data_IF_598414233552
#
_entry.id   IF_598414233552
#
_cell.length_a   1.000
_cell.length_b   1.000
_cell.length_c   1.000
_cell.angle_alpha   90.00
_cell.angle_beta   90.00
_cell.angle_gamma   90.00
#
_symmetry.space_group_name_H-M   'P 1'
#
loop_
_entity.id
_entity.type
_entity.pdbx_description
1 polymer ?
#
# COMPACT_ATOMS: atom_id res chain seq x y z
N UNK A 1 -31.73 -37.86 4.81
CA UNK A 1 -30.72 -36.78 4.73
C UNK A 1 -29.55 -37.62 4.93
N UNK A 2 -28.84 -37.95 4.11
CA UNK A 2 -27.56 -38.73 4.59
C UNK A 2 -26.69 -37.75 5.03
N UNK A 3 -25.92 -37.97 6.06
CA UNK A 3 -24.54 -37.02 6.26
C UNK A 3 -23.53 -37.48 5.63
N UNK A 4 -23.42 -36.78 4.41
CA UNK A 4 -21.96 -36.67 3.57
C UNK A 4 -20.97 -36.59 4.79
N UNK A 5 -20.05 -37.75 4.77
CA UNK A 5 -18.69 -37.78 5.99
C UNK A 5 -18.01 -36.67 5.11
N UNK A 6 -17.43 -36.03 6.26
CA UNK A 6 -15.97 -35.25 5.61
C UNK A 6 -15.21 -36.02 5.31
N UNK A 7 -15.00 -36.09 4.05
CA UNK A 7 -14.04 -36.77 3.57
C UNK A 7 -12.78 -35.94 2.98
N UNK A 8 -11.83 -35.85 3.84
CA UNK A 8 -10.66 -35.29 3.53
C UNK A 8 -9.96 -35.85 2.30
N UNK A 9 -9.84 -34.79 1.26
CA UNK A 9 -9.29 -34.66 0.19
C UNK A 9 -8.18 -35.40 -0.35
N UNK A 10 -7.78 -36.37 -0.68
CA UNK A 10 -7.33 -37.31 -1.09
C UNK A 10 -5.99 -36.18 -2.23
N UNK A 11 -4.78 -36.83 -2.03
CA UNK A 11 -3.59 -36.10 -3.51
C UNK A 11 -4.36 -36.22 -4.49
N UNK A 12 -4.69 -37.04 -5.53
CA UNK A 12 -5.69 -37.07 -6.32
C UNK A 12 -6.66 -36.09 -6.72
N UNK A 13 -7.33 -35.82 -5.75
CA UNK A 13 -8.90 -34.68 -5.63
C UNK A 13 -8.02 -33.20 -5.46
N UNK A 14 -6.58 -33.59 -4.96
CA UNK A 14 -6.40 -31.92 -4.82
C UNK A 14 -5.66 -32.01 -6.34
N UNK A 15 -5.56 -32.79 -7.00
CA UNK A 15 -4.56 -32.36 -8.39
C UNK A 15 -5.41 -32.05 -9.61
N UNK A 16 -6.57 -32.72 -9.40
CA UNK A 16 -7.74 -32.49 -10.22
C UNK A 16 -8.62 -31.45 -9.48
N UNK A 17 -8.26 -30.49 -8.94
CA UNK A 17 -8.95 -29.43 -8.31
C UNK A 17 -8.32 -28.16 -8.65
N UNK A 18 -6.93 -28.39 -8.44
CA UNK A 18 -6.14 -27.74 -8.94
C UNK A 18 -6.17 -26.64 -10.32
N UNK A 19 -6.29 -27.76 -11.13
CA UNK A 19 -6.35 -27.23 -12.44
C UNK A 19 -7.25 -26.30 -12.36
N UNK A 20 -8.67 -26.57 -12.47
CA UNK A 20 -9.89 -25.86 -12.82
C UNK A 20 -9.60 -24.61 -11.90
N UNK A 21 -9.29 -24.54 -10.90
CA UNK A 21 -8.73 -23.67 -9.52
C UNK A 21 -7.81 -22.13 -10.07
N UNK A 22 -6.50 -22.78 -10.93
CA UNK A 22 -5.69 -22.11 -11.90
C UNK A 22 -6.30 -21.17 -12.73
N UNK A 23 -6.83 -22.12 -13.10
CA UNK A 23 -7.54 -21.45 -14.06
C UNK A 23 -8.58 -20.49 -14.33
N UNK A 24 -8.92 -19.73 -12.77
CA UNK A 24 -9.93 -18.97 -12.49
C UNK A 24 -8.97 -17.59 -11.65
N UNK A 25 -7.80 -17.87 -11.79
CA UNK A 25 -7.26 -16.70 -10.94
C UNK A 25 -6.15 -16.07 -12.14
N UNK A 26 -6.52 -14.61 -11.91
CA UNK A 26 -5.94 -13.59 -13.08
C UNK A 26 -4.46 -14.18 -12.69
N UNK A 27 -3.29 -13.83 -13.68
CA UNK A 27 -2.24 -13.69 -13.53
C UNK A 27 -1.24 -14.82 -12.97
N UNK A 28 -2.10 -15.79 -12.30
CA UNK A 28 -1.50 -16.85 -11.69
C UNK A 28 -0.52 -17.92 -12.16
N UNK A 29 0.04 -17.71 -13.55
CA UNK A 29 1.23 -18.06 -14.25
C UNK A 29 2.61 -17.36 -14.02
N UNK A 30 2.56 -15.97 -13.33
CA UNK A 30 3.31 -14.96 -13.03
C UNK A 30 3.96 -15.84 -11.18
N UNK A 31 2.86 -16.05 -11.06
CA UNK A 31 3.72 -16.68 -9.22
C UNK A 31 4.20 -18.13 -9.53
N UNK A 32 5.22 -18.42 -8.88
CA UNK A 32 6.18 -19.14 -8.37
C UNK A 32 5.94 -20.61 -7.75
N UNK A 33 5.57 -21.94 -8.17
CA UNK A 33 5.41 -22.55 -7.19
C UNK A 33 5.96 -22.78 -6.02
N UNK A 34 5.53 -22.81 -4.51
CA UNK A 34 4.10 -24.20 -4.68
C UNK A 34 2.60 -22.72 -4.53
N UNK A 35 3.22 -21.63 -4.87
CA UNK A 35 1.82 -20.57 -4.32
C UNK A 35 0.64 -21.08 -4.95
N UNK A 36 0.47 -21.62 -6.27
CA UNK A 36 -0.80 -21.66 -6.97
C UNK A 36 -1.37 -22.79 -6.57
N UNK A 37 -0.57 -23.76 -5.47
CA UNK A 37 -0.68 -25.14 -5.22
C UNK A 37 -1.88 -24.17 -3.61
N UNK A 38 -1.20 -23.74 -3.37
CA UNK A 38 -1.29 -22.95 -2.04
C UNK A 38 -3.04 -22.27 -1.96
N UNK A 39 -2.64 -21.61 -2.76
CA UNK A 39 -4.22 -20.94 -2.97
C UNK A 39 -5.46 -21.64 -3.64
N UNK A 40 -5.12 -22.70 -4.28
CA UNK A 40 -6.33 -23.95 -4.50
C UNK A 40 -6.49 -24.74 -2.97
N UNK A 41 -5.46 -25.00 -2.24
CA UNK A 41 -5.61 -25.48 -1.04
C UNK A 41 -6.40 -24.73 -0.11
N UNK A 42 -6.28 -23.47 -0.16
CA UNK A 42 -6.89 -22.16 1.00
C UNK A 42 -8.39 -21.98 0.09
N UNK A 43 -8.81 -21.86 -1.07
CA UNK A 43 -9.71 -21.74 -1.71
C UNK A 43 -11.24 -22.28 -1.36
N UNK A 44 -10.75 -23.50 -1.02
CA UNK A 44 -11.58 -24.62 -0.38
C UNK A 44 -12.30 -24.07 0.98
N UNK A 45 -11.14 -23.58 1.38
CA UNK A 45 -11.64 -22.89 3.00
C UNK A 45 -12.42 -21.49 3.26
N UNK A 46 -12.76 -20.84 2.12
CA UNK A 46 -13.02 -19.71 2.08
C UNK A 46 -14.47 -19.51 2.41
N UNK A 47 -14.86 -18.63 3.15
CA UNK A 47 -16.57 -18.77 3.52
C UNK A 47 -17.16 -18.02 2.35
N UNK A 48 -18.44 -18.82 1.75
CA UNK A 48 -19.30 -18.48 0.79
C UNK A 48 -20.54 -18.96 1.48
N UNK A 49 -21.47 -18.62 0.08
CA UNK A 49 -22.94 -19.00 0.37
C UNK A 49 -22.84 -20.74 0.20
N UNK A 50 -23.66 -21.08 1.37
CA UNK A 50 -23.71 -22.94 1.02
C UNK A 50 -24.31 -23.24 0.15
N UNK A 51 -24.63 -24.00 -0.92
CA UNK A 51 -25.10 -24.19 -1.73
C UNK A 51 -26.66 -25.16 -1.21
N UNK A 52 -26.42 -25.82 0.33
CA UNK A 52 -28.02 -26.15 0.74
C UNK A 52 -27.88 -25.19 2.24
N UNK A 53 -28.71 -24.99 2.51
CA UNK A 53 -28.86 -24.58 3.77
C UNK A 53 -28.57 -25.57 5.23
N UNK A 54 -27.30 -25.96 5.07
CA UNK A 54 -26.83 -27.09 5.84
C UNK A 54 -27.02 -26.11 7.56
N UNK A 55 -27.55 -27.26 8.56
CA UNK A 55 -27.42 -25.99 9.73
C UNK A 55 -26.47 -26.19 10.59
N UNK A 56 -25.25 -26.24 10.21
CA UNK A 56 -24.19 -25.82 10.70
C UNK A 56 -22.95 -25.34 9.65
N UNK A 57 -23.35 -23.84 8.64
CA UNK A 57 -22.10 -23.23 7.99
C UNK A 57 -21.97 -21.64 8.73
N UNK A 58 -21.20 -21.28 7.99
CA UNK A 58 -20.59 -19.84 8.17
C UNK A 58 -21.03 -19.78 6.95
N UNK A 59 -21.52 -18.02 6.35
CA UNK A 59 -21.97 -17.74 5.25
C UNK A 59 -21.93 -16.01 4.99
N UNK A 60 -21.19 -14.84 4.07
CA UNK A 60 -21.14 -13.62 4.31
C UNK A 60 -22.59 -13.38 4.10
N UNK A 61 -22.47 -12.04 4.52
CA UNK A 61 -23.41 -11.34 4.11
C UNK A 61 -23.40 -10.56 3.04
N UNK A 62 -22.09 -10.15 2.78
CA UNK A 62 -22.64 -9.59 1.31
C UNK A 62 -21.04 -10.42 0.88
N UNK A 63 -21.60 -10.25 -0.73
CA UNK A 63 -20.66 -11.26 -1.82
C UNK A 63 -20.85 -10.79 -3.06
N UNK A 64 -19.66 -10.08 -3.38
CA UNK A 64 -19.44 -10.16 -4.85
C UNK A 64 -18.81 -10.72 -5.46
N UNK A 65 -18.48 -10.11 -6.72
CA UNK A 65 -18.45 -10.88 -8.09
C UNK A 65 -16.78 -10.77 -8.02
N UNK A 66 -16.18 -11.49 -8.44
CA UNK A 66 -14.84 -10.29 -8.98
C UNK A 66 -14.48 -9.52 -10.06
N UNK A 67 -13.99 -8.76 -10.11
CA UNK A 67 -14.09 -7.38 -11.04
C UNK A 67 -13.40 -7.52 -11.82
N UNK A 68 -12.35 -8.40 -11.45
CA UNK A 68 -11.22 -8.66 -12.89
C UNK A 68 -11.32 -10.24 -12.50
N UNK A 69 -11.15 -10.62 -13.94
CA UNK A 69 -12.22 -12.11 -14.17
C UNK A 69 -11.49 -12.90 -15.51
N UNK A 70 -10.51 -14.19 -15.25
CA UNK A 70 -10.29 -14.88 -16.60
C UNK A 70 -11.63 -15.29 -17.16
N UNK A 71 -11.28 -16.07 -18.44
CA UNK A 71 -12.30 -16.42 -19.21
C UNK A 71 -13.43 -17.46 -18.59
N UNK A 72 -12.75 -18.06 -17.92
CA UNK A 72 -13.49 -19.40 -17.24
C UNK A 72 -14.15 -18.77 -15.63
N UNK A 73 -13.58 -17.82 -14.85
CA UNK A 73 -14.01 -17.19 -13.72
C UNK A 73 -15.47 -16.52 -13.98
N UNK A 74 -15.82 -15.98 -15.43
CA UNK A 74 -16.60 -15.38 -16.05
C UNK A 74 -17.27 -15.67 -16.80
N UNK A 75 -17.60 -17.23 -16.83
CA UNK A 75 -18.38 -18.27 -16.89
C UNK A 75 -19.35 -19.03 -15.87
N UNK A 76 -18.79 -19.19 -14.74
CA UNK A 76 -18.93 -19.52 -13.36
C UNK A 76 -19.52 -18.19 -12.57
N UNK A 77 -18.98 -17.37 -12.80
CA UNK A 77 -19.93 -15.65 -12.63
C UNK A 77 -21.04 -15.62 -12.99
N UNK A 78 -21.45 -16.12 -14.28
CA UNK A 78 -22.96 -15.66 -14.93
C UNK A 78 -23.19 -16.87 -14.92
N UNK A 79 -23.46 -18.79 -14.53
CA UNK A 79 -24.03 -19.55 -14.04
C UNK A 79 -24.55 -18.90 -12.55
N UNK A 80 -23.06 -18.49 -11.45
CA UNK A 80 -24.08 -18.62 -10.41
C UNK A 80 -24.93 -16.95 -10.15
N UNK A 81 -24.93 -16.06 -11.14
CA UNK A 81 -25.75 -15.16 -11.02
C UNK A 81 -27.42 -15.60 -11.39
N UNK A 82 -27.71 -16.72 -12.04
CA UNK A 82 -28.79 -17.54 -11.68
C UNK A 82 -29.07 -18.37 -10.00
N UNK A 83 -28.14 -18.29 -9.79
CA UNK A 83 -28.18 -19.16 -8.29
C UNK A 83 -28.28 -18.63 -7.05
N UNK A 84 -29.03 -18.37 -6.81
CA UNK A 84 -29.18 -17.34 -5.15
C UNK A 84 -28.34 -18.31 -4.11
N UNK A 85 -28.09 -19.44 -4.26
CA UNK A 85 -27.36 -20.69 -3.06
C UNK A 85 -26.02 -20.52 -3.63
N UNK A 86 -25.32 -20.08 -4.36
CA UNK A 86 -23.73 -19.95 -4.68
C UNK A 86 -23.18 -18.90 -4.67
N UNK A 87 -22.23 -18.35 -4.95
CA UNK A 87 -21.91 -16.85 -4.74
C UNK A 87 -20.14 -17.58 -4.42
N UNK A 88 -19.48 -16.26 -5.23
CA UNK A 88 -17.69 -16.48 -5.53
C UNK A 88 -17.34 -16.10 -4.14
N UNK A 89 -16.91 -16.93 -3.03
CA UNK A 89 -16.24 -16.37 -1.89
C UNK A 89 -14.71 -14.94 -2.01
N UNK A 90 -15.20 -14.07 -1.16
CA UNK A 90 -14.07 -12.81 -1.37
C UNK A 90 -14.73 -11.63 -1.17
N UNK A 91 -14.44 -10.71 -1.84
CA UNK A 91 -14.84 -9.13 -2.26
C UNK A 91 -13.22 -8.34 -2.09
N UNK A 92 -13.07 -7.23 -3.22
CA UNK A 92 -12.43 -6.71 -3.81
C UNK A 92 -11.96 -5.33 -2.58
N UNK A 93 -10.73 -4.86 -2.20
CA UNK A 93 -10.13 -4.46 -1.27
C UNK A 93 -9.25 -3.61 -2.36
N UNK A 94 -9.21 -2.05 -1.77
CA UNK A 94 -8.04 -1.17 -2.42
C UNK A 94 -6.61 -1.94 -1.21
N UNK A 95 -6.12 -1.72 -2.08
CA UNK A 95 -5.06 -2.37 -0.87
C UNK A 95 -3.62 -1.95 -1.61
N UNK A 96 -2.61 -1.66 -0.44
CA UNK A 96 -0.79 -0.84 -0.66
C UNK A 96 -0.58 -2.26 -0.15
N UNK A 97 0.54 -2.12 -1.14
CA UNK A 97 1.79 -3.20 -0.64
C UNK A 97 3.09 -2.47 0.21
N UNK A 98 2.59 -2.70 1.43
CA UNK A 98 4.20 -1.60 2.15
C UNK A 98 4.78 -1.72 3.17
N UNK A 99 5.70 -2.77 4.17
CA UNK A 99 6.55 -3.18 5.12
C UNK A 99 5.83 -2.11 6.61
N UNK A 100 5.59 -2.60 6.98
CA UNK A 100 4.74 -1.73 8.41
C UNK A 100 4.89 -2.69 9.81
N UNK A 101 5.59 -1.97 10.41
CA UNK A 101 6.18 -2.74 11.71
C UNK A 101 4.90 -3.91 12.29
N UNK A 102 3.51 -3.95 12.14
CA UNK A 102 2.79 -4.21 12.39
C UNK A 102 1.98 -5.60 11.20
N UNK A 103 2.36 -5.30 9.85
CA UNK A 103 2.40 -6.19 8.76
C UNK A 103 3.57 -7.42 8.35
N UNK A 104 4.34 -7.41 9.63
CA UNK A 104 5.26 -8.49 9.27
C UNK A 104 5.24 -9.60 9.49
N UNK A 105 5.71 -10.56 8.83
CA UNK A 105 5.71 -11.98 8.59
C UNK A 105 4.51 -12.46 8.80
N UNK A 106 3.84 -12.49 7.37
CA UNK A 106 2.32 -12.59 6.96
C UNK A 106 1.40 -12.21 7.35
N UNK A 107 1.63 -11.13 8.39
CA UNK A 107 0.52 -10.39 8.71
C UNK A 107 -0.51 -9.10 8.06
N UNK A 108 -1.34 -8.74 8.38
CA UNK A 108 -2.05 -7.72 7.81
C UNK A 108 -3.40 -6.95 8.32
N UNK A 109 -3.03 -5.50 7.99
CA UNK A 109 -3.27 -4.19 8.81
C UNK A 109 -4.68 -3.69 7.52
N UNK A 110 -5.70 -3.57 8.45
CA UNK A 110 -6.95 -3.82 7.40
C UNK A 110 -7.78 -2.11 8.25
N UNK A 111 -8.17 -1.22 7.63
CA UNK A 111 -8.79 -0.26 8.11
C UNK A 111 -10.25 -0.32 8.55
N UNK A 112 -10.39 0.06 9.51
CA UNK A 112 -11.42 0.06 10.44
C UNK A 112 -12.74 0.43 9.20
N UNK A 113 -12.47 0.92 8.64
CA UNK A 113 -14.13 0.96 6.98
C UNK A 113 -14.53 -0.07 6.77
N UNK A 114 -13.30 -1.17 6.35
CA UNK A 114 -14.16 -2.18 6.64
C UNK A 114 -14.89 -3.01 7.24
N UNK A 115 -15.19 -2.57 8.63
CA UNK A 115 -16.34 -2.92 9.25
C UNK A 115 -17.06 -2.30 9.15
N UNK A 116 -17.32 -1.05 9.27
CA UNK A 116 -18.36 0.06 8.61
C UNK A 116 -18.70 -0.41 7.81
N UNK A 117 -18.41 -0.46 6.61
CA UNK A 117 -18.92 -1.14 5.35
C UNK A 117 -19.27 -3.11 5.38
N UNK A 118 -19.26 -3.51 6.75
CA UNK A 118 -19.69 -4.84 7.27
C UNK A 118 -19.10 -6.16 5.79
N UNK A 119 -17.84 -5.27 5.42
CA UNK A 119 -17.21 -6.36 4.56
C UNK A 119 -16.75 -7.87 4.30
N UNK A 120 -16.47 -7.96 5.71
CA UNK A 120 -16.08 -9.33 6.04
C UNK A 120 -17.73 -10.08 7.42
N UNK A 121 -18.76 -9.53 6.92
CA UNK A 121 -19.42 -9.69 8.04
C UNK A 121 -20.29 -11.01 7.74
N UNK A 122 -20.15 -11.96 8.76
CA UNK A 122 -20.90 -13.43 8.66
C UNK A 122 -22.09 -13.56 9.13
N UNK A 123 -23.04 -14.45 8.77
CA UNK A 123 -23.82 -15.35 9.29
C UNK A 123 -23.88 -16.74 9.64
N UNK A 124 -24.01 -17.14 10.47
CA UNK A 124 -23.30 -18.71 10.94
C UNK A 124 -25.40 -19.18 11.67
N UNK A 125 -25.09 -20.65 11.36
CA UNK A 125 -26.24 -21.38 12.13
C UNK A 125 -25.24 -22.44 13.28
N UNK A 126 -25.81 -23.07 13.98
CA UNK A 126 -25.17 -24.08 14.71
C UNK A 126 -26.46 -24.73 15.55
N UNK A 127 -25.99 -25.93 15.12
CA UNK A 127 -26.96 -26.93 15.89
C UNK A 127 -26.27 -27.51 17.08
N UNK A 128 -26.35 -27.13 18.29
CA UNK A 128 -26.24 -27.71 19.45
C UNK A 128 -26.74 -28.20 20.11
N UNK A 129 -26.00 -29.55 21.03
CA UNK A 129 -26.94 -30.70 21.25
C UNK A 129 -27.26 -29.67 23.03
N UNK A 130 -28.78 -30.35 23.48
CA UNK A 130 -28.96 -29.32 24.63
C UNK A 130 -28.98 -30.32 25.57
N UNK A 131 -28.24 -30.60 26.89
CA UNK A 131 -29.32 -31.38 27.95
C UNK A 131 -30.06 -31.61 28.60
N UNK A 132 -30.62 -32.91 28.85
CA UNK A 132 -32.07 -33.05 29.80
C UNK A 132 -32.19 -32.29 30.93
N UNK A 133 -31.21 -32.39 31.63
CA UNK A 133 -31.46 -31.50 32.74
C UNK A 133 -31.60 -29.97 32.64
N UNK A 134 -31.15 -29.49 31.72
CA UNK A 134 -31.17 -27.79 31.40
C UNK A 134 -33.07 -27.28 31.41
N UNK A 135 -33.30 -26.41 31.90
CA UNK A 135 -33.89 -25.31 31.71
C UNK A 135 -34.75 -25.15 30.35
N UNK A 136 -36.03 -25.28 30.06
CA UNK A 136 -36.01 -24.77 28.57
C UNK A 136 -36.16 -23.88 28.01
N UNK A 137 -35.01 -23.43 26.96
CA UNK A 137 -34.44 -22.25 26.09
C UNK A 137 -35.89 -21.46 25.58
N UNK A 138 -36.07 -20.33 25.24
CA UNK A 138 -36.74 -20.02 24.11
C UNK A 138 -36.12 -19.22 22.75
N UNK A 139 -37.08 -19.59 21.87
CA UNK A 139 -36.69 -18.59 21.00
C UNK A 139 -36.40 -17.40 20.86
N UNK A 140 -35.53 -16.77 20.26
CA UNK A 140 -34.92 -15.53 20.53
C UNK A 140 -33.84 -15.16 22.13
N UNK A 141 -33.76 -16.51 22.81
CA UNK A 141 -32.78 -16.37 24.07
C UNK A 141 -31.37 -16.28 23.36
N UNK A 142 -30.15 -15.70 23.89
CA UNK A 142 -29.12 -15.65 23.90
C UNK A 142 -28.40 -16.64 24.77
N UNK A 143 -27.16 -17.64 23.84
CA UNK A 143 -26.67 -18.79 24.83
C UNK A 143 -24.96 -17.89 24.47
N UNK A 144 -24.29 -17.48 25.77
CA UNK A 144 -23.21 -16.64 25.33
C UNK A 144 -22.25 -18.03 26.44
N UNK A 145 -20.78 -17.44 27.18
CA UNK A 145 -20.58 -18.43 27.73
C UNK A 145 -20.84 -18.20 29.25
N UNK A 146 -21.72 -17.95 29.51
CA UNK A 146 -22.45 -18.26 31.05
C UNK A 146 -23.29 -19.33 30.89
N UNK A 147 -23.77 -19.78 29.16
CA UNK A 147 -24.75 -20.99 29.04
C UNK A 147 -23.74 -22.11 28.95
N UNK A 148 -23.55 -22.60 30.36
CA UNK A 148 -22.43 -23.90 30.62
C UNK A 148 -22.11 -24.88 29.24
N UNK A 149 -23.66 -24.99 28.74
CA UNK A 149 -23.66 -26.85 28.17
C UNK A 149 -23.31 -26.15 26.12
N UNK A 150 -22.95 -24.41 25.98
CA UNK A 150 -22.90 -24.09 25.30
C UNK A 150 -21.49 -24.03 25.02
N UNK A 151 -20.95 -24.46 24.06
CA UNK A 151 -19.36 -24.66 23.74
C UNK A 151 -18.42 -23.94 22.71
N UNK A 152 -19.75 -23.26 22.18
CA UNK A 152 -19.18 -22.41 20.85
C UNK A 152 -18.74 -20.94 21.86
N UNK A 153 -17.48 -20.71 21.38
CA UNK A 153 -16.63 -19.31 22.12
C UNK A 153 -17.30 -18.03 20.97
N UNK A 154 -18.67 -18.07 20.67
CA UNK A 154 -19.26 -17.04 20.57
C UNK A 154 -20.64 -16.71 20.77
N UNK A 155 -21.25 -15.74 20.78
CA UNK A 155 -22.88 -15.88 20.79
C UNK A 155 -23.81 -15.88 19.83
N UNK A 156 -24.81 -17.37 20.66
CA UNK A 156 -25.69 -17.61 19.89
C UNK A 156 -27.11 -16.48 20.09
N UNK A 157 -27.97 -16.38 18.91
CA UNK A 157 -29.43 -16.47 18.92
C UNK A 157 -29.98 -17.94 18.55
N UNK A 158 -30.57 -18.29 20.05
CA UNK A 158 -31.86 -19.37 19.42
C UNK A 158 -32.78 -18.74 18.54
N UNK A 159 -32.94 -19.59 17.45
CA UNK A 159 -33.85 -19.56 16.41
C UNK A 159 -34.53 -20.80 16.16
N UNK A 160 -34.31 -22.08 15.99
CA UNK A 160 -35.49 -23.31 16.96
C UNK A 160 -35.07 -24.14 17.35
N UNK A 161 -35.69 -24.98 18.06
CA UNK A 161 -35.17 -25.95 18.96
C UNK A 161 -36.01 -27.53 18.21
N UNK A 162 -35.38 -28.31 18.81
CA UNK A 162 -35.62 -29.66 18.01
C UNK A 162 -35.47 -30.98 19.19
N UNK A 163 -36.07 -32.08 18.75
CA UNK A 163 -35.21 -32.98 19.13
C UNK A 163 -34.74 -34.27 18.33
N UNK A 164 -33.82 -34.72 17.93
CA UNK A 164 -33.22 -35.68 16.77
C UNK A 164 -33.81 -37.09 17.36
N UNK A 165 -33.64 -37.94 16.20
CA UNK A 165 -33.76 -39.33 16.45
C UNK A 165 -33.73 -39.91 17.44
N UNK A 166 -32.89 -39.81 18.43
CA UNK A 166 -32.31 -40.11 19.74
C UNK A 166 -33.14 -39.79 20.92
N UNK A 167 -34.10 -38.88 20.21
CA UNK A 167 -34.87 -38.24 21.47
C UNK A 167 -33.96 -36.97 22.13
N UNK A 168 -32.84 -36.74 21.63
CA UNK A 168 -32.02 -35.73 22.20
C UNK A 168 -32.61 -34.61 21.91
N UNK A 169 -32.58 -33.37 22.58
CA UNK A 169 -32.87 -31.92 22.50
C UNK A 169 -31.89 -30.99 22.21
N UNK A 170 -32.00 -30.59 21.01
CA UNK A 170 -30.87 -29.59 20.25
C UNK A 170 -31.54 -28.26 20.31
N UNK A 171 -30.92 -27.17 20.03
CA UNK A 171 -30.99 -25.83 19.62
C UNK A 171 -30.42 -25.90 18.42
N UNK A 172 -31.13 -24.88 17.52
CA UNK A 172 -30.63 -24.45 16.31
C UNK A 172 -30.09 -23.00 16.78
N UNK A 173 -29.25 -21.89 16.67
CA UNK A 173 -28.77 -20.86 17.17
C UNK A 173 -27.96 -20.70 15.91
N UNK A 174 -28.49 -18.54 15.80
CA UNK A 174 -27.96 -18.22 14.83
C UNK A 174 -26.55 -17.51 15.70
N UNK A 175 -25.78 -17.36 14.89
CA UNK A 175 -24.35 -16.65 15.53
C UNK A 175 -24.00 -15.47 14.36
N UNK A 176 -24.19 -14.33 14.35
CA UNK A 176 -23.65 -13.00 13.97
C UNK A 176 -22.05 -12.48 13.84
N UNK A 177 -21.24 -12.29 13.19
CA UNK A 177 -20.57 -11.81 13.64
C UNK A 177 -20.16 -10.64 12.30
N UNK A 178 -20.15 -9.40 12.68
CA UNK A 178 -20.49 -7.88 11.97
C UNK A 178 -19.36 -7.54 11.78
N UNK A 179 -17.76 -8.05 12.48
CA UNK A 179 -16.49 -7.49 11.79
C UNK A 179 -15.27 -8.50 11.68
N UNK A 180 -14.54 -7.98 10.98
CA UNK A 180 -12.99 -8.49 10.92
C UNK A 180 -12.57 -8.22 12.32
N UNK A 181 -11.72 -9.55 13.00
CA UNK A 181 -11.26 -9.07 14.14
C UNK A 181 -9.54 -9.49 13.86
N UNK A 182 -8.95 -9.04 15.02
CA UNK A 182 -7.29 -9.02 15.23
C UNK A 182 -7.28 -10.54 15.34
N UNK A 183 -6.67 -11.37 14.58
CA UNK A 183 -6.35 -13.11 14.35
C UNK A 183 -7.05 -13.54 13.86
N UNK A 184 -7.81 -12.96 12.97
CA UNK A 184 -8.91 -13.16 11.84
C UNK A 184 -8.02 -13.63 10.64
N UNK A 185 -8.00 -14.51 9.60
CA UNK A 185 -7.36 -15.41 8.64
C UNK A 185 -7.88 -15.17 7.34
N UNK A 186 -6.84 -14.48 6.87
CA UNK A 186 -7.18 -13.95 5.31
C UNK A 186 -6.55 -14.45 4.17
N UNK A 187 -6.83 -14.71 2.99
CA UNK A 187 -5.80 -14.95 2.07
C UNK A 187 -6.10 -14.61 0.53
N UNK A 188 -5.36 -14.33 -0.62
CA UNK A 188 -5.04 -13.76 -1.83
C UNK A 188 -5.67 -15.08 -2.49
N UNK A 189 -5.94 -14.85 -4.05
CA UNK A 189 -6.22 -16.13 -4.89
C UNK A 189 -4.89 -16.00 -5.15
N UNK A 190 -3.43 -15.52 -5.08
CA UNK A 190 -2.08 -16.06 -5.06
C UNK A 190 -1.41 -16.71 -4.34
N UNK A 191 -2.07 -17.39 -3.44
CA UNK A 191 -1.48 -18.43 -2.37
C UNK A 191 -1.13 -17.66 -1.09
N UNK A 192 -0.74 -16.40 -0.89
CA UNK A 192 -0.47 -15.75 -0.10
C UNK A 192 -1.60 -15.74 1.50
N UNK A 193 -1.32 -16.24 2.41
CA UNK A 193 -2.45 -16.24 3.76
C UNK A 193 -1.49 -15.17 4.71
N UNK A 194 -2.96 -14.41 5.48
CA UNK A 194 -2.23 -13.47 6.10
C UNK A 194 -2.83 -13.34 7.58
N UNK A 195 -2.73 -13.37 8.51
CA UNK A 195 -3.53 -12.88 10.07
C UNK A 195 -3.76 -11.90 10.08
N UNK A 196 -5.04 -11.17 10.30
CA UNK A 196 -5.04 -9.75 10.52
C UNK A 196 -4.28 -9.20 12.09
N UNK A 197 -3.17 -8.45 12.17
CA UNK A 197 -2.24 -8.28 13.19
C UNK A 197 -3.45 -6.75 14.05
N UNK A 198 -3.92 -6.14 13.00
CA UNK A 198 -4.98 -4.14 13.66
C UNK A 198 -5.39 -4.46 12.56
N UNK A 199 -6.47 -3.45 13.21
CA UNK A 199 -7.91 -2.56 12.43
C UNK A 199 -7.56 -1.46 12.92
N UNK A 200 -6.78 -0.41 12.00
CA UNK A 200 -7.12 1.15 12.39
C UNK A 200 -7.98 1.95 11.96
N UNK A 201 -8.22 2.74 12.62
CA UNK A 201 -8.66 4.25 12.02
C UNK A 201 -7.61 4.81 10.81
N UNK A 202 -7.94 5.50 9.88
CA UNK A 202 -7.81 5.96 9.00
C UNK A 202 -6.35 6.81 9.18
N UNK A 203 -6.72 8.06 10.65
CA UNK A 203 -5.34 8.44 11.08
C UNK A 203 -4.29 7.99 11.49
N UNK A 204 -4.29 6.59 11.81
CA UNK A 204 -2.92 6.00 11.87
C UNK A 204 -2.54 4.86 11.42
N UNK A 205 -3.40 5.40 9.82
CA UNK A 205 -2.91 4.56 8.86
C UNK A 205 -2.05 4.85 8.13
N UNK A 206 -0.97 4.60 7.27
CA UNK A 206 -0.30 5.74 6.05
C UNK A 206 -1.15 6.09 4.71
N UNK A 207 -0.96 7.57 4.80
CA UNK A 207 -1.73 7.82 3.51
C UNK A 207 -0.96 7.81 2.10
N UNK A 208 -1.50 7.26 0.89
CA UNK A 208 -0.76 7.59 0.13
C UNK A 208 -0.93 8.27 -1.04
N UNK A 209 -0.06 8.86 -2.01
CA UNK A 209 -0.42 10.09 -2.66
C UNK A 209 0.07 9.08 -4.01
N UNK A 210 -1.29 9.03 -4.96
CA UNK A 210 -0.77 8.16 -6.04
C UNK A 210 0.23 9.53 -7.13
N UNK A 211 0.92 8.40 -7.62
CA UNK A 211 2.32 9.19 -8.55
C UNK A 211 2.11 9.87 -9.57
N UNK A 212 1.08 9.13 -10.18
CA UNK A 212 0.14 9.81 -11.83
C UNK A 212 -0.69 11.10 -11.48
N UNK A 213 -1.36 11.35 -10.46
CA UNK A 213 -2.32 12.38 -10.50
C UNK A 213 -2.11 13.37 -9.44
N UNK A 214 -1.48 13.37 -8.12
CA UNK A 214 -1.53 13.42 -6.79
C UNK A 214 -2.63 13.67 -5.82
N UNK A 215 -3.69 12.53 -6.15
CA UNK A 215 -4.59 12.06 -5.29
C UNK A 215 -3.98 11.59 -4.26
N UNK A 216 -5.10 12.03 -2.91
CA UNK A 216 -4.39 11.27 -1.36
C UNK A 216 -5.56 10.39 -1.07
N UNK A 217 -5.13 9.03 -0.70
CA UNK A 217 -6.28 8.13 -0.59
C UNK A 217 -5.89 7.39 0.74
N UNK A 218 -6.24 6.49 1.39
CA UNK A 218 -6.27 5.62 2.64
C UNK A 218 -6.42 4.28 2.01
N UNK A 219 -5.95 3.02 2.04
CA UNK A 219 -5.79 1.97 1.66
C UNK A 219 -7.15 1.25 2.84
N UNK A 220 -7.66 -0.02 1.85
CA UNK A 220 -8.55 -0.54 2.56
C UNK A 220 -7.78 -1.71 3.73
N UNK A 221 -6.62 -2.00 2.99
CA UNK A 221 -5.63 -2.92 3.65
C UNK A 221 -4.36 -2.65 3.09
N UNK A 222 -3.23 -3.51 3.92
CA UNK A 222 -2.06 -3.00 3.66
C UNK A 222 -1.46 -4.44 4.12
N UNK A 223 -0.67 -4.70 2.53
CA UNK A 223 0.05 -5.90 2.76
C UNK A 223 1.61 -5.71 3.20
N UNK A 224 2.04 -6.24 3.70
CA UNK A 224 4.02 -6.55 3.73
C UNK A 224 4.66 -6.51 2.21
N UNK A 225 5.07 -5.81 1.52
CA UNK A 225 5.37 -5.91 0.33
C UNK A 225 6.64 -6.75 0.21
N UNK A 226 7.54 -7.09 1.35
CA UNK A 226 8.24 -7.92 1.47
C UNK A 226 7.85 -9.94 0.94
N UNK A 227 6.42 -9.90 1.69
CA UNK A 227 6.00 -10.90 1.25
C UNK A 227 5.71 -11.33 -0.43
N UNK A 228 5.49 -10.62 -1.03
CA UNK A 228 5.79 -10.40 -2.39
C UNK A 228 6.71 -11.33 -3.57
N UNK A 229 7.62 -10.61 -2.64
CA UNK A 229 9.05 -10.58 -3.21
C UNK A 229 10.25 -12.02 -2.54
N UNK A 230 10.12 -12.49 -1.52
CA UNK A 230 10.26 -13.49 -0.77
C UNK A 230 9.62 -14.57 -1.23
N UNK A 231 8.14 -14.93 -1.95
CA UNK A 231 7.80 -16.03 -2.38
C UNK A 231 7.48 -15.96 -3.60
N UNK A 232 7.49 -14.63 -4.15
CA UNK A 232 7.97 -14.66 -5.70
C UNK A 232 6.11 -14.51 -6.38
N UNK A 233 5.19 -13.58 -5.82
CA UNK A 233 3.91 -13.98 -6.19
C UNK A 233 3.39 -12.47 -6.85
N UNK A 234 4.25 -12.36 -7.87
CA UNK A 234 3.88 -10.88 -8.70
C UNK A 234 2.97 -10.74 -9.44
N UNK A 235 1.87 -11.61 -9.18
CA UNK A 235 0.64 -11.77 -9.91
C UNK A 235 -0.32 -11.17 -9.09
N UNK A 236 -0.61 -11.35 -7.65
CA UNK A 236 -1.10 -10.50 -6.80
C UNK A 236 -1.06 -8.80 -7.38
N UNK A 237 0.26 -8.37 -7.63
CA UNK A 237 0.60 -6.46 -8.28
C UNK A 237 -0.47 -6.49 -9.40
N UNK A 238 -0.21 -7.48 -10.22
CA UNK A 238 -0.74 -7.31 -11.60
C UNK A 238 -2.28 -7.24 -11.28
N UNK A 239 -2.89 -8.33 -10.76
CA UNK A 239 -4.27 -8.66 -10.36
C UNK A 239 -4.95 -6.89 -9.51
N UNK A 240 -3.87 -6.97 -8.45
CA UNK A 240 -4.16 -5.21 -7.89
C UNK A 240 -4.30 -3.99 -9.05
N UNK A 241 -3.15 -3.84 -10.34
CA UNK A 241 -2.65 -3.19 -10.67
C UNK A 241 -4.40 -3.01 -11.43
N UNK A 242 -4.47 -3.46 -12.41
CA UNK A 242 -5.63 -4.04 -13.49
C UNK A 242 -6.81 -3.91 -12.76
N UNK A 243 -6.89 -4.68 -11.45
CA UNK A 243 -8.18 -4.07 -10.97
C UNK A 243 -8.97 -2.37 -10.44
N UNK A 244 -7.16 -1.87 -10.05
CA UNK A 244 -7.90 -0.62 -9.75
C UNK A 244 -7.57 0.27 -10.93
N UNK A 245 -7.17 0.29 -12.31
CA UNK A 245 -7.06 0.52 -13.25
C UNK A 245 -9.04 0.49 -13.53
N UNK A 246 -9.27 -0.62 -13.63
CA UNK A 246 -11.06 -1.08 -14.10
C UNK A 246 -11.54 -0.16 -13.06
N UNK A 247 -11.79 -0.16 -11.99
CA UNK A 247 -12.41 0.55 -10.98
C UNK A 247 -12.15 2.10 -10.82
N UNK A 248 -11.03 2.98 -10.62
CA UNK A 248 -10.13 4.00 -11.20
C UNK A 248 -11.04 4.81 -9.86
N UNK A 249 -11.19 4.38 -8.56
CA UNK A 249 -11.93 4.89 -7.22
C UNK A 249 -10.64 4.87 -6.10
N UNK A 250 -10.29 5.94 -5.57
CA UNK A 250 -9.98 5.96 -4.16
C UNK A 250 -10.62 5.68 -3.03
N UNK A 251 -12.09 6.02 -3.38
CA UNK A 251 -12.84 5.65 -2.18
C UNK A 251 -14.01 4.68 -2.48
N UNK A 252 -14.23 3.88 -2.35
CA UNK A 252 -15.01 2.73 -2.87
C UNK A 252 -15.96 1.92 -1.82
N UNK A 253 -16.79 1.72 -1.76
CA UNK A 253 -17.61 0.23 -0.83
C UNK A 253 -17.13 -0.79 -1.33
N UNK A 254 -16.60 -1.62 -1.04
CA UNK A 254 -16.27 -3.26 -1.24
C UNK A 254 -17.42 -4.34 -1.10
N UNK A 255 -18.69 -3.46 -0.47
CA UNK A 255 -20.35 -4.35 -0.52
C UNK A 255 -20.61 -3.61 -2.23
N UNK A 256 -19.74 -2.92 -2.50
CA UNK A 256 -21.05 -2.40 -3.79
C UNK A 256 -20.24 -1.81 -5.33
N UNK A 257 -19.76 -3.40 -5.39
CA UNK A 257 -18.59 -2.99 -6.55
C UNK A 257 -19.52 -3.64 -7.97
N UNK A 258 -19.98 -2.98 -8.83
CA UNK A 258 -20.36 -3.21 -10.45
C UNK A 258 -19.63 -3.16 -11.52
N UNK A 259 -18.41 -2.64 -11.53
CA UNK A 259 -17.68 -2.74 -12.45
C UNK A 259 -17.43 -4.60 -12.48
N UNK A 260 -17.10 -4.69 -14.16
CA UNK A 260 -16.20 -6.11 -14.04
C UNK A 260 -15.41 -6.10 -15.44
N UNK A 261 -14.34 -6.67 -15.68
CA UNK A 261 -13.61 -6.85 -16.78
C UNK A 261 -13.33 -8.28 -17.19
N UNK A 262 -13.20 -8.89 -18.23
CA UNK A 262 -12.63 -10.07 -18.55
C UNK A 262 -11.40 -10.32 -18.84
N UNK A 263 -10.30 -10.67 -18.84
CA UNK A 263 -8.93 -10.99 -19.52
C UNK A 263 -8.78 -11.82 -20.54
N UNK A 264 -8.63 -11.31 -21.86
CA UNK A 264 -8.19 -12.62 -22.64
C UNK A 264 -7.02 -12.95 -22.37
N UNK A 265 -7.17 -14.35 -23.11
CA UNK A 265 -5.60 -15.54 -22.50
C UNK A 265 -4.28 -14.36 -23.21
N UNK A 266 -4.75 -13.27 -24.07
CA UNK A 266 -3.27 -12.49 -24.44
C UNK A 266 -2.70 -11.50 -23.23
N UNK A 267 -3.78 -10.94 -22.66
CA UNK A 267 -3.32 -10.10 -21.37
C UNK A 267 -3.31 -11.00 -20.23
N UNK A 268 -3.67 -12.38 -20.05
CA UNK A 268 -3.53 -13.42 -18.82
C UNK A 268 -1.49 -13.17 -19.05
N UNK A 269 -1.30 -13.55 -19.62
CA UNK A 269 0.27 -13.75 -20.52
C UNK A 269 1.05 -12.37 -20.46
N UNK A 270 0.51 -11.53 -20.89
CA UNK A 270 1.06 -9.83 -20.70
C UNK A 270 0.91 -8.86 -19.74
N UNK A 271 1.20 -9.01 -18.76
CA UNK A 271 0.63 -8.29 -17.03
C UNK A 271 1.39 -6.59 -18.12
N UNK A 272 0.55 -6.14 -16.86
CA UNK A 272 0.57 -4.19 -17.06
C UNK A 272 1.76 -3.72 -16.94
N UNK A 273 2.76 -3.23 -18.01
CA UNK A 273 3.74 -3.00 -18.03
C UNK A 273 3.99 -1.33 -17.09
N UNK A 274 3.26 -1.06 -17.13
CA UNK A 274 2.58 0.53 -16.42
C UNK A 274 2.14 -0.18 -14.82
N UNK A 275 2.75 0.09 -13.81
CA UNK A 275 2.53 -0.53 -12.60
C UNK A 275 1.78 0.65 -11.27
N UNK A 276 0.44 0.45 -10.90
CA UNK A 276 -0.04 1.72 -9.98
C UNK A 276 0.83 2.08 -8.50
N UNK A 277 1.58 3.14 -8.79
CA UNK A 277 2.23 2.88 -7.45
C UNK A 277 1.81 4.95 -6.59
N UNK A 278 2.23 4.58 -5.59
CA UNK A 278 2.14 6.40 -4.76
C UNK A 278 3.12 5.90 -3.93
N UNK A 279 3.08 7.41 -3.27
CA UNK A 279 4.16 8.12 -2.14
C UNK A 279 3.57 7.94 -0.48
N UNK A 280 4.27 7.63 -0.02
CA UNK A 280 3.71 7.50 1.71
C UNK A 280 4.14 8.70 2.30
N UNK A 281 2.98 9.59 2.90
CA UNK A 281 3.16 10.76 2.95
C UNK A 281 3.67 10.66 4.76
N UNK A 282 2.87 9.69 5.37
CA UNK A 282 2.88 10.07 6.54
C UNK A 282 3.11 8.25 7.07
N UNK A 283 4.31 7.62 7.01
CA UNK A 283 4.58 6.53 7.78
C UNK A 283 4.57 6.49 9.35
N UNK A 284 3.38 6.16 10.03
CA UNK A 284 2.89 6.16 11.02
C UNK A 284 4.37 6.58 12.16
N UNK A 285 4.29 7.48 13.17
CA UNK A 285 5.27 7.61 14.24
C UNK A 285 5.96 6.50 14.61
N UNK A 286 5.66 5.23 14.25
CA UNK A 286 6.34 3.84 14.73
C UNK A 286 7.74 3.67 13.30
N UNK A 287 8.68 4.42 13.52
CA UNK A 287 9.58 4.19 12.22
C UNK A 287 9.77 2.47 12.03
N UNK A 288 10.32 2.45 10.89
CA UNK A 288 11.16 1.75 10.12
C UNK A 288 10.97 1.08 8.79
N UNK A 289 11.29 1.73 7.62
CA UNK A 289 10.99 1.12 6.38
C UNK A 289 12.21 0.48 5.76
N UNK A 290 12.22 -0.19 5.44
CA UNK A 290 13.17 -1.16 4.41
C UNK A 290 12.44 -0.47 3.34
N UNK A 291 13.04 0.16 2.40
CA UNK A 291 12.74 0.27 0.62
C UNK A 291 13.02 -1.05 -0.05
N UNK A 292 12.49 -1.46 -1.12
CA UNK A 292 13.39 -2.40 -1.59
C UNK A 292 13.96 -2.25 -2.53
N UNK A 293 14.46 -1.16 -2.71
CA UNK A 293 15.67 -0.41 -3.64
C UNK A 293 17.07 -1.18 -2.96
N UNK A 294 17.00 -1.68 -1.56
CA UNK A 294 18.29 -2.35 -0.77
C UNK A 294 18.06 -4.01 -1.35
N UNK A 295 17.36 -4.44 -2.46
CA UNK A 295 17.69 -5.89 -2.80
C UNK A 295 18.43 -5.80 -4.68
N UNK A 296 18.07 -4.54 -5.40
CA UNK A 296 19.09 -4.23 -6.38
C UNK A 296 20.36 -4.35 -6.00
N UNK A 297 20.75 -3.88 -5.02
CA UNK A 297 22.52 -3.77 -4.63
C UNK A 297 22.70 -5.39 -3.93
N UNK A 298 21.90 -5.92 -3.32
CA UNK A 298 22.38 -7.14 -2.59
C UNK A 298 22.03 -7.90 -4.27
N UNK A 299 21.24 -8.08 -5.31
CA UNK A 299 21.51 -9.01 -6.28
C UNK A 299 22.55 -8.73 -6.80
N UNK A 300 23.19 -7.28 -7.24
CA UNK A 300 24.63 -7.16 -7.65
C UNK A 300 26.06 -7.68 -6.53
N UNK A 301 25.33 -7.79 -5.18
CA UNK A 301 26.20 -8.64 -4.36
C UNK A 301 26.21 -10.08 -4.33
N UNK A 302 24.82 -10.60 -4.65
CA UNK A 302 25.26 -12.52 -4.79
C UNK A 302 25.97 -12.32 -5.97
N UNK A 303 26.17 -11.63 -7.14
CA UNK A 303 26.99 -11.97 -8.37
C UNK A 303 28.21 -12.27 -7.80
N UNK A 304 29.02 -11.87 -6.69
CA UNK A 304 30.08 -12.11 -6.26
C UNK A 304 30.24 -13.11 -5.75
N UNK A 305 28.79 -14.15 -4.92
CA UNK A 305 28.74 -15.41 -4.07
C UNK A 305 29.35 -16.64 -5.51
N UNK A 306 28.94 -16.26 -6.71
CA UNK A 306 29.15 -16.94 -7.85
C UNK A 306 30.70 -17.32 -8.32
N UNK A 307 31.24 -16.22 -8.11
CA UNK A 307 32.53 -16.20 -7.86
C UNK A 307 33.67 -16.71 -6.86
N UNK A 308 32.72 -16.72 -6.13
CA UNK A 308 33.40 -17.38 -4.76
C UNK A 308 33.27 -19.28 -5.22
N UNK A 309 32.71 -20.20 -6.32
CA UNK A 309 32.68 -21.39 -5.96
C UNK A 309 33.30 -22.20 -7.01
N UNK A 310 34.90 -21.38 -8.03
CA UNK A 310 35.60 -22.18 -8.76
C UNK A 310 36.78 -21.27 -9.15
N UNK A 311 37.40 -20.17 -8.05
CA UNK A 311 38.71 -19.25 -7.96
C UNK A 311 39.43 -19.27 -6.82
N UNK A 312 40.42 -19.57 -6.69
CA UNK A 312 41.41 -19.03 -5.51
C UNK A 312 41.00 -17.58 -5.14
N UNK A 313 40.96 -17.19 -3.65
CA UNK A 313 40.50 -16.42 -2.88
C UNK A 313 41.86 -15.22 -3.53
N UNK A 314 42.73 -15.24 -3.73
CA UNK A 314 43.79 -14.55 -3.72
C UNK A 314 43.58 -13.69 -5.35
N UNK A 315 42.70 -14.90 -6.59
CA UNK A 315 42.25 -14.43 -7.67
C UNK A 315 41.37 -13.67 -7.86
N UNK A 316 40.02 -13.68 -7.15
CA UNK A 316 39.04 -12.67 -7.07
C UNK A 316 38.75 -11.67 -6.12
N UNK A 317 40.09 -11.75 -5.56
CA UNK A 317 39.95 -10.35 -4.52
C UNK A 317 40.15 -8.70 -5.16
N UNK A 318 40.85 -9.02 -6.38
CA UNK A 318 41.03 -7.68 -7.35
C UNK A 318 39.92 -7.49 -8.14
N UNK A 319 38.84 -8.58 -8.42
CA UNK A 319 37.89 -8.22 -8.82
C UNK A 319 36.95 -7.66 -8.07
N UNK A 320 36.70 -8.43 -7.01
CA UNK A 320 35.60 -7.61 -5.76
C UNK A 320 36.52 -6.17 -5.67
N UNK A 321 37.60 -5.80 -5.19
CA UNK A 321 37.72 -4.61 -4.57
C UNK A 321 37.78 -3.70 -5.79
N UNK A 322 37.73 -3.81 -7.10
CA UNK A 322 37.24 -3.00 -8.50
C UNK A 322 35.97 -3.03 -8.17
N UNK A 323 35.33 -4.26 -8.07
CA UNK A 323 33.61 -3.88 -8.16
C UNK A 323 33.26 -2.39 -6.88
N UNK A 324 33.73 -3.10 -5.54
CA UNK A 324 33.04 -2.41 -4.50
C UNK A 324 33.72 -0.57 -4.42
N UNK A 325 34.89 -0.54 -5.76
CA UNK A 325 35.30 0.79 -5.76
C UNK A 325 33.98 1.34 -6.42
N UNK A 326 33.70 0.64 -7.89
CA UNK A 326 33.15 0.86 -8.90
C UNK A 326 31.74 1.65 -8.02
N UNK A 327 31.21 0.74 -6.82
CA UNK A 327 30.06 0.60 -6.47
C UNK A 327 29.94 2.20 -5.20
N UNK A 328 31.24 2.32 -5.20
CA UNK A 328 31.19 3.17 -3.90
C UNK A 328 31.46 4.69 -4.77
N UNK A 329 31.97 4.86 -5.81
CA UNK A 329 32.13 5.79 -6.86
C UNK A 329 30.80 6.26 -7.62
N UNK A 330 29.68 5.36 -7.95
CA UNK A 330 28.37 5.73 -8.47
C UNK A 330 27.71 5.77 -7.26
N UNK A 331 27.32 5.69 -5.98
CA UNK A 331 26.88 6.13 -5.10
C UNK A 331 27.20 7.54 -4.23
N UNK A 332 28.89 7.66 -4.49
CA UNK A 332 29.48 9.06 -4.24
C UNK A 332 28.90 10.58 -5.48
N UNK A 333 28.65 10.27 -6.58
CA UNK A 333 27.94 10.40 -8.11
C UNK A 333 26.21 10.86 -7.69
N UNK A 334 25.63 9.87 -7.30
CA UNK A 334 24.42 10.00 -7.20
C UNK A 334 24.25 10.95 -5.81
N UNK A 335 24.88 10.66 -4.65
CA UNK A 335 24.57 11.64 -3.76
C UNK A 335 25.51 13.28 -3.99
N UNK A 336 26.52 13.34 -4.90
CA UNK A 336 26.47 14.74 -4.94
C UNK A 336 25.29 15.45 -6.00
N UNK A 337 24.68 14.55 -6.72
CA UNK A 337 24.00 14.65 -7.82
C UNK A 337 22.40 15.05 -7.31
N UNK A 338 22.14 14.58 -5.81
CA UNK A 338 21.26 14.85 -5.57
C UNK A 338 21.26 16.24 -4.15
N UNK A 339 22.35 16.18 -3.57
CA UNK A 339 23.14 17.18 -3.16
C UNK A 339 23.00 18.59 -3.92
N UNK A 340 23.44 18.72 -5.37
CA UNK A 340 23.30 19.78 -6.11
C UNK A 340 21.71 20.01 -6.13
N UNK A 341 21.26 19.03 -6.80
CA UNK A 341 19.52 19.19 -6.68
C UNK A 341 18.90 20.00 -5.15
N UNK A 342 19.00 19.70 -4.07
CA UNK A 342 18.97 19.68 -2.71
C UNK A 342 19.14 21.25 -2.52
N UNK A 343 20.30 21.87 -2.62
CA UNK A 343 20.80 23.10 -2.74
C UNK A 343 19.86 24.15 -3.68
N UNK A 344 20.11 23.75 -4.79
CA UNK A 344 19.30 24.52 -5.93
C UNK A 344 17.79 24.33 -5.40
N UNK A 345 16.83 23.77 -4.51
CA UNK A 345 15.87 23.95 -3.73
C UNK A 345 15.57 24.25 -2.69
N UNK A 346 16.83 24.78 -2.16
CA UNK A 346 16.73 25.01 -0.58
C UNK A 346 16.15 24.03 0.42
N UNK A 347 17.13 22.73 0.16
CA UNK A 347 15.95 21.96 1.05
C UNK A 347 17.62 21.71 2.66
N UNK A 348 16.99 21.05 3.23
CA UNK A 348 17.99 20.56 4.60
C UNK A 348 18.96 19.68 4.01
N UNK A 349 20.25 19.72 3.81
CA UNK A 349 21.32 19.42 3.50
C UNK A 349 22.02 18.08 4.68
N UNK A 350 21.50 18.13 5.62
CA UNK A 350 21.98 17.45 7.04
C UNK A 350 21.13 16.32 6.64
N UNK A 351 20.00 16.19 6.26
CA UNK A 351 18.80 14.91 5.67
C UNK A 351 19.37 13.76 4.74
N UNK A 352 20.05 14.68 3.69
CA UNK A 352 20.45 14.00 2.66
C UNK A 352 21.65 13.66 3.08
N UNK A 353 22.56 14.22 3.63
CA UNK A 353 24.14 13.50 4.54
C UNK A 353 23.79 12.63 5.67
N UNK A 354 23.25 13.09 6.39
CA UNK A 354 22.69 11.35 7.43
C UNK A 354 21.72 10.08 6.45
N UNK A 355 21.25 10.29 5.41
CA UNK A 355 20.41 9.21 5.07
C UNK A 355 21.88 8.52 4.25
N UNK A 356 22.97 9.06 3.58
CA UNK A 356 23.60 9.06 3.13
C UNK A 356 24.90 8.05 4.16
N UNK A 357 25.24 8.57 5.28
CA UNK A 357 25.74 8.24 6.09
C UNK A 357 25.18 6.63 6.28
N UNK A 358 23.91 6.54 6.90
CA UNK A 358 22.79 5.26 7.16
C UNK A 358 22.97 4.16 6.34
N UNK A 359 22.99 4.88 5.16
CA UNK A 359 23.16 3.78 3.95
C UNK A 359 24.13 3.05 3.43
N UNK A 360 25.42 4.03 3.94
CA UNK A 360 26.95 3.77 3.99
C UNK A 360 27.22 2.45 5.36
N UNK A 361 26.78 2.85 6.64
CA UNK A 361 27.02 2.13 7.62
C UNK A 361 26.30 0.66 7.52
N UNK A 362 25.13 1.13 7.47
CA UNK A 362 24.47 -0.47 6.63
C UNK A 362 25.40 -1.28 5.99
N UNK A 363 25.69 -1.23 4.90
CA UNK A 363 26.36 -1.89 4.20
C UNK A 363 27.75 -2.15 4.61
N UNK A 364 28.38 -1.81 5.54
CA UNK A 364 29.91 -2.18 6.30
C UNK A 364 29.11 -2.90 7.40
N UNK A 365 27.86 -3.07 7.48
CA UNK A 365 27.82 -3.97 8.77
C UNK A 365 27.03 -5.48 8.18
N UNK A 366 26.92 -5.57 6.60
CA UNK A 366 26.55 -6.63 5.64
C UNK A 366 27.84 -7.17 5.15
N UNK A 367 28.97 -6.41 5.14
CA UNK A 367 30.39 -7.28 4.84
C UNK A 367 30.78 -8.21 6.07
N UNK A 368 30.53 -9.47 5.86
CA UNK A 368 31.07 -10.68 6.86
C UNK A 368 32.31 -10.54 6.92
N UNK A 369 33.26 -9.31 8.43
CA UNK A 369 33.80 -9.47 8.61
C UNK A 369 34.92 -10.98 9.26
N UNK A 370 34.01 -11.67 9.38
CA UNK A 370 34.81 -12.69 9.89
C UNK A 370 35.16 -13.67 8.95
N UNK A 371 34.57 -13.39 7.57
CA UNK A 371 35.06 -14.31 6.45
C UNK A 371 36.74 -14.17 6.06
N UNK A 372 36.86 -12.28 6.07
CA UNK A 372 37.68 -11.92 5.41
C UNK A 372 39.53 -12.26 6.30
N UNK A 373 40.08 -12.11 4.98
CA UNK A 373 41.42 -12.41 6.71
C UNK A 373 41.62 -10.78 6.66
N UNK A 374 42.80 -10.65 8.17
CA UNK A 374 42.90 -9.90 8.70
C UNK A 374 43.49 -8.83 7.48
N UNK A 375 44.56 -9.11 6.96
CA UNK A 375 45.19 -8.56 5.58
C UNK A 375 44.14 -7.57 4.64
N UNK A 376 43.01 -8.35 4.20
CA UNK A 376 41.88 -7.99 3.81
C UNK A 376 41.23 -6.99 4.39
N UNK A 377 40.89 -7.01 5.37
CA UNK A 377 40.44 -6.07 6.44
C UNK A 377 40.22 -4.85 6.52
N UNK A 378 41.88 -5.18 6.55
CA UNK A 378 42.89 -3.56 6.67
C UNK A 378 42.80 -2.51 5.52
N UNK A 379 43.04 -3.35 4.35
CA UNK A 379 43.14 -3.13 2.90
C UNK A 379 41.64 -2.23 2.66
N UNK A 380 40.27 -2.99 2.82
CA UNK A 380 38.77 -2.63 2.54
C UNK A 380 38.71 -1.13 3.72
N UNK A 381 39.16 -1.66 4.88
CA UNK A 381 38.94 -0.32 5.92
C UNK A 381 39.56 0.97 5.38
N UNK A 382 41.10 0.67 5.04
CA UNK A 382 41.76 2.02 3.58
C UNK A 382 40.90 2.66 2.75
N UNK A 383 40.30 1.91 2.15
CA UNK A 383 39.28 2.25 0.77
C UNK A 383 37.92 2.75 1.00
N UNK A 384 37.55 1.79 2.61
CA UNK A 384 36.30 2.65 2.62
C UNK A 384 36.20 4.34 3.51
N UNK A 385 37.79 4.06 4.02
CA UNK A 385 38.43 5.48 4.95
C UNK A 385 38.34 6.80 3.95
N UNK A 386 39.30 6.22 2.67
CA UNK A 386 39.33 6.94 1.61
C UNK A 386 37.96 7.55 1.25
N UNK A 387 36.84 6.52 0.95
CA UNK A 387 35.64 7.04 0.28
C UNK A 387 34.98 8.22 0.93
N UNK A 388 34.76 7.51 2.51
CA UNK A 388 34.63 8.51 3.91
C UNK A 388 35.05 9.98 3.50
N UNK A 389 36.37 10.15 3.53
CA UNK A 389 37.34 11.21 3.09
C UNK A 389 36.99 12.10 2.37
N UNK A 390 37.06 11.83 0.84
CA UNK A 390 36.58 11.98 -0.10
C UNK A 390 35.34 12.87 -0.37
N UNK A 391 34.05 12.08 0.85
CA UNK A 391 32.95 12.40 1.23
C UNK A 391 32.90 13.85 1.57
N UNK A 392 33.58 13.60 3.09
CA UNK A 392 34.13 14.58 3.70
C UNK A 392 34.41 16.36 3.19
N UNK A 393 35.16 15.92 2.11
CA UNK A 393 36.16 16.76 1.34
C UNK A 393 34.86 17.35 0.38
N UNK A 394 34.03 16.45 -0.23
CA UNK A 394 32.92 17.14 -1.45
C UNK A 394 32.22 18.05 -0.29
N UNK A 395 31.44 17.63 0.78
CA UNK A 395 30.93 18.18 1.57
C UNK A 395 31.43 19.79 2.16
N UNK A 396 32.62 19.86 2.68
CA UNK A 396 33.40 21.19 2.85
C UNK A 396 33.16 21.78 1.23
N UNK A 397 33.84 21.33 -0.22
CA UNK A 397 33.50 22.15 -1.01
C UNK A 397 32.30 22.43 -1.41
N UNK A 398 31.25 21.45 -0.64
CA UNK A 398 29.78 22.30 -1.39
C UNK A 398 29.65 23.60 -0.44
N UNK A 399 29.98 22.85 0.91
CA UNK A 399 29.65 24.53 1.92
C UNK A 399 30.12 25.54 1.82
N UNK A 400 31.52 25.51 1.12
CA UNK A 400 32.42 26.75 0.85
C UNK A 400 31.53 27.23 -0.69
N UNK A 401 31.46 26.75 -1.34
CA UNK A 401 30.03 26.94 -2.54
C UNK A 401 29.02 27.61 -2.22
N UNK A 402 28.36 26.98 -1.06
CA UNK A 402 26.92 27.92 -1.13
C UNK A 402 27.32 28.80 0.33
N UNK A 403 27.96 28.99 1.14
CA UNK A 403 28.33 30.22 1.59
C UNK A 403 28.75 31.49 0.44
N UNK A 404 29.41 30.82 -0.46
CA UNK A 404 29.80 32.15 -1.66
C UNK A 404 28.89 32.07 -2.63
N UNK A 405 27.56 31.03 -2.61
CA UNK A 405 26.38 31.89 -3.19
C UNK A 405 25.75 32.64 -2.75
N UNK A 406 25.71 32.60 -0.91
CA UNK A 406 24.88 33.47 0.01
C UNK A 406 25.99 34.95 -0.37
N UNK A 407 26.83 34.77 -0.19
CA UNK A 407 27.53 36.37 -0.56
C UNK A 407 27.52 36.64 -1.84
N UNK A 408 27.38 36.20 -2.72
CA UNK A 408 27.28 36.85 -4.03
C UNK A 408 25.72 37.24 -3.72
N UNK A 409 24.58 37.14 -3.27
CA UNK A 409 23.26 37.15 -3.03
C UNK A 409 23.19 38.43 -1.85
N UNK A 410 23.95 38.68 -1.01
CA UNK A 410 24.23 39.53 -0.34
C UNK A 410 24.14 41.12 -0.99
N UNK A 411 25.62 40.60 -1.90
CA UNK A 411 26.57 41.48 -2.89
C UNK A 411 25.74 42.24 -3.89
N UNK A 412 25.06 41.35 -4.59
CA UNK A 412 23.93 41.45 -5.16
C UNK A 412 22.47 42.90 -4.58
N UNK A 413 22.30 42.46 -3.59
CA UNK A 413 21.34 43.01 -3.04
C UNK A 413 21.42 44.18 -2.42
N UNK A 414 22.74 44.48 -1.59
CA UNK A 414 23.54 45.88 -1.65
C UNK A 414 23.26 46.36 -2.74
N UNK A 415 23.96 45.89 -4.00
CA UNK A 415 24.11 46.93 -5.19
C UNK A 415 22.90 47.01 -6.02
N UNK A 416 21.21 46.25 -5.40
CA UNK A 416 20.27 46.77 -5.26
C UNK A 416 19.74 47.93 -4.30
N UNK A 417 20.14 47.95 -3.33
CA UNK A 417 19.90 48.88 -2.61
C UNK A 417 20.71 50.07 -2.69
N UNK A 418 21.86 49.99 -3.01
CA UNK A 418 22.27 51.62 -3.64
C UNK A 418 22.51 52.22 -4.75
N UNK A 419 21.44 51.50 -5.39
CA UNK A 419 21.12 52.13 -7.06
C UNK A 419 20.25 52.25 -6.48
N UNK A 420 18.89 51.56 -5.87
CA UNK A 420 18.08 52.57 -5.31
C UNK A 420 17.77 53.58 -4.42
N UNK A 421 18.72 53.41 -3.80
CA UNK A 421 19.03 54.50 -2.76
C UNK A 421 19.64 56.07 -3.89
N UNK A 422 20.59 55.89 -4.78
CA UNK A 422 21.19 56.54 -5.51
C UNK A 422 19.44 57.08 -6.75
N UNK A 423 18.77 56.69 -7.28
CA UNK A 423 17.66 57.07 -7.78
C UNK A 423 16.28 57.87 -7.28
N UNK A 424 16.95 57.44 -5.58
CA UNK A 424 15.51 58.24 -4.72
C UNK A 424 16.50 59.62 -4.97
N UNK A 425 17.53 59.65 -3.87
CA UNK A 425 18.35 61.22 -4.56
C UNK A 425 18.22 61.79 -5.46
N UNK A 426 18.68 61.15 -6.51
CA UNK A 426 18.03 61.67 -8.26
C UNK A 426 16.56 62.40 -8.22
N UNK A 427 16.16 61.22 -8.33
CA UNK A 427 14.77 62.22 -7.70
C UNK A 427 14.44 63.27 -6.99
N UNK A 428 15.05 63.14 -6.22
CA UNK A 428 14.63 64.07 -4.70
C UNK A 428 15.40 65.58 -5.24
N UNK A 429 16.81 65.73 -6.47
CA UNK A 429 17.00 66.83 -6.79
C UNK A 429 16.25 67.10 -8.28
N UNK A 430 15.91 66.70 -8.40
CA UNK A 430 14.16 66.80 -9.95
C UNK A 430 13.15 67.56 -9.38
N UNK A 431 12.73 68.04 -7.80
CA UNK A 431 11.54 68.05 -7.38
C UNK A 431 11.05 69.24 -7.18
N UNK A 432 12.81 70.39 -7.09
CA UNK A 432 12.65 71.80 -7.73
C UNK A 432 12.32 71.85 -9.19
N UNK A 433 12.55 71.50 -10.18
CA UNK A 433 12.43 72.17 -11.42
C UNK A 433 10.81 71.90 -12.03
N UNK A 434 10.24 71.25 -11.47
CA UNK A 434 8.69 71.18 -11.96
C UNK A 434 7.63 72.48 -11.47
N UNK A 435 8.02 73.11 -10.45
CA UNK A 435 7.11 73.85 -9.75
C UNK A 435 7.00 75.35 -10.16
N UNK A 436 8.53 75.51 -11.33
CA UNK A 436 8.68 77.09 -12.29
C UNK A 436 7.96 77.27 -13.49
N UNK A 437 7.24 76.07 -13.94
CA UNK A 437 6.45 76.45 -15.15
C UNK A 437 4.79 76.19 -15.25
N UNK A 438 4.41 76.08 -14.38
CA UNK A 438 2.74 76.12 -13.90
C UNK A 438 2.43 77.72 -13.70
N UNK A 439 3.07 78.70 -13.43
CA UNK A 439 2.52 79.81 -13.70
C UNK A 439 2.67 80.67 -14.68
N UNK A 440 2.04 80.55 -15.86
CA UNK A 440 1.42 81.13 -17.29
C UNK A 440 0.87 80.50 -17.75
N UNK A 441 -0.43 80.25 -17.76
CA UNK A 441 -1.32 79.94 -18.26
C UNK A 441 -2.90 80.44 -17.80
N UNK A 442 -3.19 81.44 -18.22
CA UNK A 442 -4.48 82.42 -17.99
C UNK A 442 -5.76 81.38 -18.99
N UNK A 443 -6.87 81.59 -17.82
CA UNK A 443 -7.93 82.26 -18.38
C UNK A 443 -8.65 82.11 -19.79
N UNK A 444 -9.67 81.42 -20.14
CA UNK A 444 -11.09 82.07 -20.87
C UNK A 444 -11.72 80.88 -20.74
N UNK A 445 -13.61 81.78 -20.31
CA UNK A 445 -14.45 80.71 -21.30
C UNK A 445 -15.40 79.54 -20.78
N UNK A 446 -16.08 80.08 -20.09
CA UNK A 446 -18.23 80.36 -20.04
C UNK A 446 -18.67 78.86 -20.84
N UNK A 447 -19.88 78.53 -21.10
CA UNK A 447 -20.73 78.27 -20.25
C UNK A 447 -22.32 77.81 -20.99
N UNK A 448 -23.12 77.29 -20.10
CA UNK A 448 -24.39 77.18 -20.71
C UNK A 448 -24.76 76.30 -19.88
N UNK A 449 -26.37 76.25 -19.50
CA UNK A 449 -27.40 75.93 -18.51
C UNK A 449 -28.33 74.66 -19.27
N UNK A 450 -29.14 73.82 -18.70
CA UNK A 450 -30.61 73.56 -18.11
C UNK A 450 -30.97 72.45 -19.50
N UNK A 451 -31.76 71.48 -18.75
CA UNK A 451 -32.84 71.44 -18.50
C UNK A 451 -33.46 69.89 -17.95
N UNK A 452 -34.53 69.69 -17.03
CA UNK A 452 -35.19 68.71 -16.38
C UNK A 452 -36.18 67.77 -17.46
N UNK A 453 -36.01 66.90 -17.03
CA UNK A 453 -37.53 65.47 -16.27
C UNK A 453 -37.52 64.33 -16.51
N UNK A 454 -38.22 64.21 -15.30
CA UNK A 454 -39.24 62.80 -15.53
C UNK A 454 -38.57 61.23 -15.42
N UNK A 455 -39.73 60.50 -14.73
CA UNK A 455 -40.01 59.59 -13.75
C UNK A 455 -40.33 58.09 -15.02
N UNK A 456 -39.91 57.02 -14.82
CA UNK A 456 -40.85 56.17 -13.92
C UNK A 456 -40.00 54.90 -14.09
N UNK A 457 -40.90 54.17 -13.17
CA UNK A 457 -41.23 52.68 -12.63
C UNK A 457 -40.72 51.80 -13.41
N UNK A 458 -40.81 50.53 -12.71
CA UNK A 458 -41.08 48.93 -13.20
C UNK A 458 -39.78 48.37 -13.30
N UNK A 459 -39.38 47.17 -12.09
CA UNK A 459 -40.39 46.02 -11.59
C UNK A 459 -39.85 44.79 -12.04
N UNK A 460 -39.24 43.90 -11.00
CA UNK A 460 -39.77 42.95 -10.96
C UNK A 460 -39.50 41.68 -12.32
N UNK A 461 -37.90 40.39 -12.17
CA UNK A 461 -38.53 39.25 -11.74
C UNK A 461 -37.11 39.02 -11.00
#
# INVERSE_FOLDING_TARGET
MEIYGYHQPGLDDIAEYVKPFLNQVPYFGEDEPPRPRLAAATSVQAIGLPRQELVSTNSPLHSNQPPLRTPLLDVICKEIRHNKRSSIPGGAFLVAFINMQANYEDSIIFSKKVNEYKAFATRGFIIHPKPDNTPDIRVGSKLTYRTTWWRPRVVGTVIAKGTNKNRRAYVIAEVLSDDLEVGNKIATQHGQKFTVSEINDYENLSLCEDTDNGTEFYAHAYFPASTINSRNTPGQIYEATSTFNLINQYEFDPTKIDSSRVLSDYEMNNPPTKLKTCYFKYLGTNEYMFTAQSKQVIGKLASLDKLKKNASFTEVLPGIKAKLHDFLKEEVIKVKSELVTCLSNKCKTDVIINKAKSDFNFYLEKINWTQLTQMTQADIAVDVNHALNLLDKALVDISLQSMIAKDVESVKSQKKATAFSEKKKEKSLLKPLKKVKKVQQTKKQTGEEKKNSVKTNGGKK
#
